data_IF_754157553332
#
_entry.id   IF_754157553332
#
_cell.length_a   1.000
_cell.length_b   1.000
_cell.length_c   1.000
_cell.angle_alpha   90.00
_cell.angle_beta   90.00
_cell.angle_gamma   90.00
#
_symmetry.space_group_name_H-M   'P 1'
#
loop_
_entity.id
_entity.type
_entity.pdbx_description
1 polymer ?
#
# COMPACT_ATOMS: atom_id res chain seq x y z
N UNK A 1 22.14 -28.02 38.22
CA UNK A 1 20.91 -26.96 37.05
C UNK A 1 21.18 -26.30 35.76
N UNK A 2 22.69 -25.25 36.73
CA UNK A 2 22.97 -24.66 35.34
C UNK A 2 23.01 -25.61 34.21
N UNK A 3 23.91 -26.62 33.82
CA UNK A 3 23.62 -27.24 32.55
C UNK A 3 22.58 -27.41 31.92
N UNK A 4 20.88 -28.39 32.83
CA UNK A 4 19.99 -27.81 32.28
C UNK A 4 19.61 -26.95 31.20
N UNK A 5 19.46 -25.66 31.90
CA UNK A 5 19.29 -24.39 31.37
C UNK A 5 20.10 -24.28 30.20
N UNK A 6 21.38 -24.65 29.92
CA UNK A 6 22.28 -24.04 28.84
C UNK A 6 21.73 -25.01 27.32
N UNK A 7 21.33 -26.24 27.87
CA UNK A 7 20.52 -27.43 26.70
C UNK A 7 19.62 -26.68 26.39
N UNK A 8 18.50 -26.34 27.48
CA UNK A 8 17.32 -26.15 26.87
C UNK A 8 17.47 -24.38 26.12
N UNK A 9 18.39 -23.45 26.02
CA UNK A 9 18.46 -22.41 25.77
C UNK A 9 19.10 -22.39 24.37
N UNK A 10 20.35 -23.42 24.19
CA UNK A 10 21.23 -23.19 23.24
C UNK A 10 20.79 -24.54 22.12
N UNK A 11 20.20 -25.97 22.64
CA UNK A 11 19.90 -26.72 22.03
C UNK A 11 18.65 -26.54 21.58
N UNK A 12 17.51 -26.22 21.96
CA UNK A 12 16.28 -26.27 21.90
C UNK A 12 15.65 -24.64 21.41
N UNK A 13 15.92 -23.68 22.42
CA UNK A 13 14.87 -22.45 22.40
C UNK A 13 15.67 -21.33 21.24
N UNK A 14 16.53 -21.64 20.93
CA UNK A 14 17.43 -20.96 19.55
C UNK A 14 17.42 -21.53 18.51
N UNK A 15 17.47 -22.80 18.19
CA UNK A 15 16.90 -23.68 17.13
C UNK A 15 15.62 -23.25 16.64
N UNK A 16 14.53 -23.26 17.66
CA UNK A 16 13.33 -23.06 17.57
C UNK A 16 13.01 -21.83 16.67
N UNK A 17 13.45 -20.88 17.89
CA UNK A 17 13.57 -19.48 17.52
C UNK A 17 13.65 -18.94 15.66
N UNK A 18 15.26 -19.87 15.62
CA UNK A 18 15.53 -19.16 14.31
C UNK A 18 14.64 -19.86 13.10
N UNK A 19 13.96 -21.17 13.43
CA UNK A 19 13.10 -21.57 12.59
C UNK A 19 11.52 -20.70 12.50
N UNK A 20 11.27 -20.31 13.87
CA UNK A 20 10.11 -19.01 13.66
C UNK A 20 9.95 -18.03 12.96
N UNK A 21 11.49 -17.31 13.22
CA UNK A 21 12.27 -16.24 12.43
C UNK A 21 12.08 -16.34 10.99
N UNK A 22 12.34 -17.53 10.25
CA UNK A 22 12.41 -18.31 9.02
C UNK A 22 10.95 -18.28 8.22
N UNK A 23 10.17 -18.51 8.89
CA UNK A 23 8.48 -19.21 8.55
C UNK A 23 8.44 -17.22 8.86
N UNK A 24 8.33 -16.33 9.77
CA UNK A 24 7.88 -15.59 9.79
C UNK A 24 8.16 -14.40 8.65
N UNK A 25 9.33 -14.69 8.35
CA UNK A 25 9.49 -14.14 6.91
C UNK A 25 8.92 -14.00 5.65
N UNK A 26 8.69 -15.63 5.61
CA UNK A 26 7.52 -16.22 4.51
C UNK A 26 6.38 -15.53 4.45
N UNK A 27 5.68 -15.48 5.75
CA UNK A 27 4.54 -14.66 6.38
C UNK A 27 4.71 -13.46 5.51
N UNK A 28 5.54 -12.60 6.26
CA UNK A 28 5.75 -10.86 5.58
C UNK A 28 6.17 -10.92 3.68
N UNK A 29 6.50 -12.04 3.03
CA UNK A 29 7.13 -12.14 1.51
C UNK A 29 5.60 -12.39 1.11
N UNK A 30 4.29 -13.44 1.51
CA UNK A 30 3.82 -13.80 0.93
C UNK A 30 4.00 -14.92 0.33
N UNK A 31 4.69 -16.14 0.90
CA UNK A 31 5.05 -17.40 0.98
C UNK A 31 5.57 -17.26 -0.88
N UNK A 32 6.64 -16.27 -1.45
CA UNK A 32 6.78 -16.89 -3.00
C UNK A 32 7.48 -18.12 -2.58
N UNK A 33 7.45 -18.84 -4.20
CA UNK A 33 8.05 -19.98 -4.38
C UNK A 33 9.28 -20.34 -4.48
N UNK A 34 10.56 -19.10 -4.45
CA UNK A 34 11.81 -19.09 -4.12
C UNK A 34 11.96 -19.15 -2.72
N UNK A 35 11.06 -18.33 -1.71
CA UNK A 35 11.89 -18.48 -0.53
C UNK A 35 10.88 -19.56 0.01
N UNK A 36 9.99 -20.32 -0.43
CA UNK A 36 9.34 -21.87 0.09
C UNK A 36 10.44 -22.99 -0.10
N UNK A 37 11.37 -22.66 -0.80
CA UNK A 37 12.45 -24.01 -1.54
C UNK A 37 13.21 -23.51 -0.02
N UNK A 38 14.19 -22.33 -0.13
CA UNK A 38 15.15 -21.89 0.83
C UNK A 38 14.70 -21.67 2.59
N UNK A 39 13.28 -21.76 2.61
CA UNK A 39 12.93 -21.62 3.82
C UNK A 39 13.17 -23.61 4.03
N UNK A 40 12.74 -23.67 3.77
CA UNK A 40 12.35 -25.21 4.22
C UNK A 40 14.00 -25.96 3.80
N UNK A 41 14.67 -25.39 3.00
CA UNK A 41 16.51 -26.04 3.03
C UNK A 41 16.79 -25.42 4.20
N UNK A 42 16.99 -24.56 4.95
CA UNK A 42 17.51 -23.98 6.14
C UNK A 42 16.86 -24.56 7.08
N UNK A 43 15.20 -24.47 7.18
CA UNK A 43 14.34 -25.42 8.47
C UNK A 43 15.37 -26.86 8.76
N UNK A 44 15.58 -27.47 7.73
CA UNK A 44 16.21 -29.16 7.58
C UNK A 44 17.56 -29.25 7.93
N UNK A 45 18.17 -27.85 7.58
CA UNK A 45 19.53 -27.80 8.39
C UNK A 45 19.71 -27.67 10.18
N UNK A 46 18.84 -26.54 10.18
CA UNK A 46 18.63 -27.00 11.92
C UNK A 46 18.06 -27.86 12.14
N UNK A 47 17.34 -28.53 11.64
CA UNK A 47 16.98 -30.12 12.16
C UNK A 47 17.82 -30.78 12.45
N UNK A 48 18.79 -30.95 11.08
CA UNK A 48 19.73 -31.91 10.86
C UNK A 48 20.97 -31.97 12.09
N UNK A 49 21.00 -30.25 12.46
CA UNK A 49 21.68 -29.89 13.43
C UNK A 49 21.40 -30.18 14.74
N UNK A 50 20.16 -29.88 15.28
CA UNK A 50 19.76 -30.51 16.62
C UNK A 50 19.46 -32.12 16.62
N UNK A 51 19.40 -32.89 15.29
CA UNK A 51 19.66 -34.21 15.39
C UNK A 51 20.75 -34.75 16.06
N UNK A 52 22.00 -34.18 15.31
CA UNK A 52 23.31 -34.05 15.50
C UNK A 52 23.77 -33.75 16.72
N UNK A 53 23.32 -32.47 17.29
CA UNK A 53 23.25 -32.24 18.68
C UNK A 53 22.81 -33.52 20.02
N UNK A 54 21.76 -33.99 19.37
CA UNK A 54 20.97 -35.28 19.82
C UNK A 54 21.70 -36.45 20.14
N UNK A 55 22.57 -36.58 19.08
CA UNK A 55 23.57 -38.34 19.05
C UNK A 55 24.57 -37.59 19.89
N UNK A 56 25.14 -36.80 19.81
CA UNK A 56 26.68 -36.51 20.48
C UNK A 56 26.23 -36.01 22.08
N UNK A 57 24.96 -35.79 22.65
CA UNK A 57 24.48 -36.31 23.99
C UNK A 57 24.18 -37.38 24.33
N UNK A 58 24.06 -38.15 23.68
CA UNK A 58 23.57 -39.92 23.80
C UNK A 58 25.06 -40.49 23.44
N UNK A 59 26.20 -40.27 22.79
CA UNK A 59 27.45 -40.91 22.68
C UNK A 59 28.43 -40.73 23.68
N UNK A 60 28.57 -39.17 23.66
CA UNK A 60 29.58 -38.29 24.31
C UNK A 60 29.20 -37.66 25.51
N UNK A 61 27.93 -37.66 26.11
CA UNK A 61 27.35 -37.15 27.32
C UNK A 61 27.64 -35.37 27.14
N UNK A 62 27.99 -35.18 26.19
CA UNK A 62 27.98 -33.45 25.43
C UNK A 62 26.97 -32.80 24.30
N UNK A 63 26.55 -31.82 24.51
CA UNK A 63 26.06 -30.79 23.99
C UNK A 63 26.83 -29.18 23.23
N UNK A 64 26.12 -28.77 22.24
CA UNK A 64 26.70 -27.46 21.90
C UNK A 64 26.62 -26.72 22.83
N UNK A 65 25.57 -26.65 23.82
CA UNK A 65 25.02 -25.96 25.27
C UNK A 65 26.16 -26.38 26.53
N UNK A 66 26.41 -27.88 26.70
CA UNK A 66 27.26 -27.81 27.79
C UNK A 66 28.79 -28.15 27.27
N UNK A 67 29.54 -28.13 25.81
CA UNK A 67 30.52 -27.83 25.65
C UNK A 67 31.26 -26.91 26.02
N UNK A 68 32.09 -27.11 27.08
CA UNK A 68 32.72 -25.89 27.53
C UNK A 68 34.19 -25.46 26.75
N UNK A 69 34.63 -26.63 26.16
CA UNK A 69 35.88 -26.76 25.20
C UNK A 69 35.62 -25.81 23.85
N UNK A 70 34.45 -25.80 23.35
CA UNK A 70 33.90 -24.86 22.23
C UNK A 70 33.13 -23.79 22.48
N UNK A 71 33.29 -22.56 23.30
CA UNK A 71 32.69 -21.84 23.24
C UNK A 71 32.19 -20.82 22.11
N UNK A 72 33.03 -21.13 20.89
CA UNK A 72 32.45 -19.99 19.96
C UNK A 72 31.32 -21.02 19.22
N UNK A 73 31.01 -22.17 19.64
CA UNK A 73 29.54 -23.04 18.99
C UNK A 73 28.36 -22.24 19.19
N UNK A 74 28.60 -21.61 20.65
CA UNK A 74 27.05 -21.51 21.60
C UNK A 74 26.95 -19.89 20.75
N UNK A 75 27.86 -18.89 21.04
CA UNK A 75 28.45 -17.40 20.18
C UNK A 75 27.68 -17.47 18.45
N UNK A 76 28.39 -19.24 18.05
CA UNK A 76 27.58 -18.68 16.25
C UNK A 76 25.63 -19.11 16.54
N UNK A 77 25.59 -20.04 17.27
CA UNK A 77 24.16 -20.51 17.42
C UNK A 77 23.25 -18.95 17.67
N UNK A 78 23.73 -18.03 18.87
CA UNK A 78 23.29 -17.06 19.29
C UNK A 78 23.08 -16.21 18.10
N UNK A 79 24.34 -15.83 17.44
CA UNK A 79 24.45 -15.21 16.22
C UNK A 79 23.76 -15.25 14.73
N UNK A 80 23.83 -16.61 14.75
CA UNK A 80 22.63 -16.91 14.19
C UNK A 80 20.69 -16.47 14.05
N UNK A 81 20.82 -16.85 15.48
CA UNK A 81 19.39 -16.97 16.01
C UNK A 81 19.50 -15.24 15.95
N UNK A 82 20.03 -14.50 16.41
CA UNK A 82 19.70 -12.86 16.57
C UNK A 82 19.46 -12.19 14.72
N UNK A 83 20.89 -13.33 13.78
CA UNK A 83 20.39 -12.22 12.61
C UNK A 83 19.50 -13.19 12.24
N UNK A 84 18.39 -14.17 12.48
CA UNK A 84 17.30 -14.44 11.78
C UNK A 84 16.16 -13.05 12.09
N UNK A 85 16.20 -13.39 13.75
CA UNK A 85 15.39 -12.36 14.57
C UNK A 85 15.28 -11.03 13.82
N UNK A 86 16.39 -10.61 13.54
CA UNK A 86 17.06 -9.38 12.97
C UNK A 86 16.35 -8.93 11.51
N UNK A 87 16.62 -10.00 10.54
CA UNK A 87 16.35 -9.90 9.14
C UNK A 87 14.74 -10.50 9.38
N UNK A 88 13.64 -10.98 10.42
CA UNK A 88 12.59 -10.93 10.23
C UNK A 88 11.43 -9.86 10.98
N UNK A 89 12.40 -9.16 11.83
CA UNK A 89 11.82 -7.69 12.42
C UNK A 89 11.91 -6.77 10.61
N UNK A 90 13.16 -6.71 10.30
CA UNK A 90 13.48 -5.63 9.21
C UNK A 90 12.43 -6.29 7.46
N UNK A 91 12.17 -7.12 7.70
CA UNK A 91 11.50 -7.58 6.58
C UNK A 91 10.01 -7.33 6.66
N UNK A 92 9.55 -7.61 8.13
CA UNK A 92 8.10 -7.21 8.74
C UNK A 92 7.64 -5.34 8.95
N UNK A 93 8.93 -4.73 9.13
CA UNK A 93 8.84 -3.62 9.40
C UNK A 93 8.81 -3.09 7.53
N UNK A 94 9.74 -3.23 6.76
CA UNK A 94 9.33 -3.17 5.41
C UNK A 94 8.02 -3.17 4.78
N UNK A 95 7.73 -4.55 4.98
CA UNK A 95 6.59 -5.40 4.22
C UNK A 95 5.43 -4.69 4.52
N UNK A 96 4.97 -4.73 6.05
CA UNK A 96 3.77 -4.37 6.76
C UNK A 96 3.82 -2.43 6.99
N UNK A 97 4.95 -2.05 7.57
CA UNK A 97 4.66 -0.67 8.34
C UNK A 97 5.17 0.23 7.37
N UNK A 98 5.87 -0.21 6.44
CA UNK A 98 6.40 0.97 5.42
C UNK A 98 5.31 0.95 4.40
N UNK A 99 5.21 0.05 4.06
CA UNK A 99 3.75 0.19 2.84
C UNK A 99 2.44 0.17 3.29
N UNK A 100 2.04 0.12 4.21
CA UNK A 100 0.86 0.64 5.07
C UNK A 100 0.96 2.24 5.64
N UNK A 101 2.09 2.69 5.92
CA UNK A 101 2.08 3.91 5.55
C UNK A 101 2.16 4.81 4.41
N UNK A 102 2.69 4.13 3.25
CA UNK A 102 2.38 4.34 2.16
C UNK A 102 1.56 4.73 1.33
N UNK A 103 0.54 3.41 1.51
CA UNK A 103 -1.03 3.54 1.32
C UNK A 103 -1.82 4.51 2.00
N UNK A 104 -1.44 5.18 3.19
CA UNK A 104 -1.93 5.91 3.85
C UNK A 104 -2.16 6.98 3.03
N UNK A 105 -0.50 7.33 2.95
CA UNK A 105 -0.11 9.03 1.89
C UNK A 105 -1.07 8.83 0.67
N UNK A 106 -0.74 7.55 0.05
CA UNK A 106 -1.51 7.65 -1.42
C UNK A 106 -2.72 7.91 -1.27
N UNK A 107 -3.80 7.36 -0.65
CA UNK A 107 -4.87 7.65 0.04
C UNK A 107 -5.41 8.78 0.08
N UNK A 108 -4.59 9.41 1.28
CA UNK A 108 -4.66 11.31 0.93
C UNK A 108 -4.22 11.88 -0.03
N UNK A 109 -3.34 11.54 -1.06
CA UNK A 109 -2.92 12.31 -2.44
C UNK A 109 -4.21 11.88 -3.40
N UNK A 110 -4.62 10.51 -3.48
CA UNK A 110 -5.37 10.31 -4.62
C UNK A 110 -7.02 10.63 -4.22
N UNK A 111 -7.73 10.70 -3.23
CA UNK A 111 -8.51 12.02 -2.49
C UNK A 111 -8.42 13.51 -2.88
N UNK A 112 -7.11 13.91 -1.90
CA UNK A 112 -7.03 15.66 -2.21
C UNK A 112 -7.31 16.23 -4.21
N UNK A 113 -6.86 15.03 -5.01
CA UNK A 113 -6.53 15.15 -6.46
C UNK A 113 -8.34 14.78 -7.14
N UNK A 114 -8.78 14.06 -6.49
CA UNK A 114 -10.16 13.44 -6.76
C UNK A 114 -11.13 14.53 -6.55
N UNK A 115 -11.10 15.09 -5.37
CA UNK A 115 -11.42 16.47 -5.30
C UNK A 115 -11.31 17.69 -5.82
N UNK A 116 -10.13 18.03 -6.24
CA UNK A 116 -9.56 18.96 -7.26
C UNK A 116 -10.44 18.90 -8.61
N UNK A 117 -9.91 17.68 -9.24
CA UNK A 117 -11.04 17.27 -10.45
C UNK A 117 -12.22 17.45 -10.61
N UNK A 118 -12.53 16.63 -9.63
CA UNK A 118 -14.60 16.61 -9.01
C UNK A 118 -14.62 17.92 -9.34
N UNK A 119 -14.22 19.04 -8.12
CA UNK A 119 -14.37 20.37 -8.27
C UNK A 119 -14.47 21.50 -9.42
N UNK A 120 -12.90 21.24 -10.30
CA UNK A 120 -12.20 21.54 -11.05
C UNK A 120 -13.84 21.02 -12.59
N UNK A 121 -14.55 19.87 -12.47
CA UNK A 121 -14.79 19.66 -13.68
C UNK A 121 -16.61 19.85 -13.77
N UNK A 122 -16.93 20.19 -12.30
CA UNK A 122 -18.65 20.70 -11.93
C UNK A 122 -18.70 22.17 -11.79
N UNK A 123 -16.95 22.89 -11.77
CA UNK A 123 -17.60 24.12 -11.74
C UNK A 123 -17.40 25.15 -12.73
N UNK A 124 -18.17 25.94 -13.42
CA UNK A 124 -18.38 26.14 -14.65
C UNK A 124 -18.57 27.91 -14.59
N UNK A 125 -17.88 29.15 -15.13
CA UNK A 125 -18.12 30.56 -14.85
C UNK A 125 -17.73 30.79 -16.48
N UNK A 126 -19.25 31.54 -17.08
CA UNK A 126 -19.24 31.76 -18.59
C UNK A 126 -18.29 32.91 -18.72
N UNK A 127 -17.47 33.83 -17.63
CA UNK A 127 -16.83 35.06 -17.56
C UNK A 127 -15.26 34.10 -18.15
N UNK A 128 -14.74 32.95 -17.85
CA UNK A 128 -13.79 31.63 -18.38
C UNK A 128 -14.19 30.27 -18.33
N UNK A 129 -14.62 30.10 -19.38
CA UNK A 129 -15.11 28.90 -20.09
C UNK A 129 -14.07 27.39 -19.91
N UNK A 130 -12.92 27.92 -20.28
CA UNK A 130 -11.75 26.93 -20.25
C UNK A 130 -10.85 26.60 -19.39
N UNK A 131 -10.94 27.08 -18.27
CA UNK A 131 -10.02 27.29 -17.23
C UNK A 131 -10.21 26.66 -16.29
N UNK A 132 -11.52 26.08 -15.96
CA UNK A 132 -11.47 24.66 -15.56
C UNK A 132 -11.82 23.51 -16.14
N UNK A 133 -11.80 23.43 -17.28
CA UNK A 133 -11.01 22.32 -18.08
C UNK A 133 -9.95 22.35 -18.32
N UNK A 134 -9.01 23.19 -18.26
CA UNK A 134 -7.77 23.16 -18.63
C UNK A 134 -6.74 22.89 -17.20
N UNK A 135 -7.71 23.30 -15.82
CA UNK A 135 -7.30 23.15 -14.79
C UNK A 135 -7.58 21.46 -14.18
N UNK A 136 -8.85 20.83 -14.66
CA UNK A 136 -8.87 19.24 -14.76
C UNK A 136 -8.03 18.58 -15.59
N UNK A 137 -7.94 18.63 -16.84
CA UNK A 137 -6.76 18.65 -17.59
C UNK A 137 -5.29 18.25 -17.47
N UNK A 138 -4.98 19.11 -16.71
CA UNK A 138 -3.55 19.05 -16.33
C UNK A 138 -3.26 17.90 -15.18
N UNK A 139 -4.28 17.57 -14.27
CA UNK A 139 -4.22 16.40 -13.29
C UNK A 139 -4.34 15.22 -14.07
N UNK A 140 -4.94 14.92 -15.66
CA UNK A 140 -5.19 13.59 -15.90
C UNK A 140 -3.73 13.40 -16.72
N UNK A 141 -3.87 12.22 -17.19
CA UNK A 141 -3.11 11.40 -18.10
C UNK A 141 -3.15 11.82 -19.32
N UNK A 142 -2.07 12.27 -20.14
CA UNK A 142 -2.33 12.70 -21.32
C UNK A 142 -3.08 12.59 -22.42
N UNK A 143 -3.32 11.12 -22.71
CA UNK A 143 -4.91 10.25 -23.34
C UNK A 143 -6.06 10.82 -22.66
N UNK A 144 -6.55 10.74 -21.75
CA UNK A 144 -7.59 11.48 -20.86
C UNK A 144 -7.72 12.34 -21.07
N UNK A 145 -6.83 13.15 -20.66
CA UNK A 145 -6.96 14.83 -21.22
C UNK A 145 -7.73 15.46 -22.39
N UNK A 146 -6.97 14.59 -23.33
CA UNK A 146 -7.43 14.92 -25.00
C UNK A 146 -9.09 14.32 -25.19
N UNK A 147 -9.00 13.35 -24.36
CA UNK A 147 -10.72 13.22 -24.67
C UNK A 147 -11.69 13.79 -23.67
N UNK A 148 -11.03 14.29 -22.51
CA UNK A 148 -12.04 15.12 -21.72
C UNK A 148 -12.30 16.44 -22.56
N UNK A 149 -10.97 16.97 -22.80
CA UNK A 149 -11.44 18.17 -23.62
C UNK A 149 -12.48 18.40 -24.71
N UNK A 150 -12.46 17.10 -25.67
CA UNK A 150 -13.61 16.75 -26.71
C UNK A 150 -14.73 16.92 -26.22
N UNK A 151 -14.96 16.09 -25.05
CA UNK A 151 -16.58 15.95 -24.46
C UNK A 151 -16.60 17.07 -23.76
N UNK A 152 -16.19 17.66 -23.20
CA UNK A 152 -16.55 18.85 -22.31
C UNK A 152 -16.61 19.93 -22.86
N UNK A 153 -15.63 20.11 -23.97
CA UNK A 153 -15.48 21.10 -24.88
C UNK A 153 -17.07 21.83 -25.57
N UNK A 154 -17.73 20.79 -26.13
CA UNK A 154 -18.99 21.18 -26.28
C UNK A 154 -20.20 21.58 -25.34
N UNK A 155 -20.27 20.55 -24.45
CA UNK A 155 -21.38 21.25 -23.47
C UNK A 155 -21.16 22.57 -22.95
N UNK A 156 -19.49 22.81 -22.65
CA UNK A 156 -19.57 24.36 -22.31
C UNK A 156 -19.91 25.35 -23.18
N UNK A 157 -19.81 25.13 -24.19
CA UNK A 157 -20.24 26.11 -25.33
C UNK A 157 -21.48 26.58 -25.09
N UNK A 158 -22.24 25.93 -24.90
CA UNK A 158 -24.13 26.16 -24.85
C UNK A 158 -24.48 26.69 -23.58
N UNK A 159 -23.71 26.22 -22.19
CA UNK A 159 -23.54 26.64 -20.85
C UNK A 159 -23.20 27.94 -20.98
N UNK A 160 -22.53 28.57 -21.43
CA UNK A 160 -21.54 30.41 -21.96
C UNK A 160 -22.70 30.80 -22.50
N UNK A 161 -23.26 30.16 -23.75
CA UNK A 161 -24.56 31.26 -24.36
C UNK A 161 -25.10 31.02 -23.71
N UNK A 162 -25.51 30.00 -22.87
CA UNK A 162 -26.75 30.62 -22.13
C UNK A 162 -26.70 31.27 -20.43
N UNK A 163 -25.37 32.13 -19.99
CA UNK A 163 -25.13 32.48 -19.48
C UNK A 163 -25.02 32.16 -17.86
N UNK A 164 -25.34 30.34 -18.48
CA UNK A 164 -25.61 29.79 -16.92
C UNK A 164 -24.21 29.28 -16.09
N UNK A 165 -24.13 29.64 -14.42
CA UNK A 165 -22.88 28.90 -13.93
C UNK A 165 -23.22 28.19 -12.89
N UNK A 166 -22.13 27.18 -12.93
CA UNK A 166 -22.41 26.06 -11.97
C UNK A 166 -20.99 26.19 -10.85
N UNK A 167 -21.81 25.98 -9.35
CA UNK A 167 -20.33 25.90 -8.56
C UNK A 167 -20.19 24.28 -7.46
N UNK A 168 -19.52 23.45 -7.61
CA UNK A 168 -19.34 22.65 -7.02
C UNK A 168 -18.21 22.78 -5.72
N UNK A 169 -19.04 22.15 -5.09
CA UNK A 169 -18.19 22.34 -3.30
C UNK A 169 -18.18 20.97 -2.73
N UNK A 170 -16.88 20.19 -2.55
CA UNK A 170 -17.15 18.79 -1.88
C UNK A 170 -18.00 19.01 -0.69
N UNK A 171 -18.66 17.76 -0.81
CA UNK A 171 -19.05 17.41 0.50
C UNK A 171 -18.24 16.18 1.66
N UNK A 172 -18.22 15.34 0.88
CA UNK A 172 -17.55 14.13 1.23
C UNK A 172 -16.46 13.24 0.23
N UNK A 173 -15.36 12.75 0.48
CA UNK A 173 -14.57 11.76 -0.73
C UNK A 173 -14.08 10.80 -0.02
N UNK A 174 -13.92 9.88 -0.69
CA UNK A 174 -13.50 8.30 0.20
C UNK A 174 -13.10 7.54 -1.14
N UNK A 175 -11.92 6.66 -0.63
CA UNK A 175 -11.55 5.59 -1.58
C UNK A 175 -12.18 4.09 -1.26
N UNK A 176 -12.52 4.18 -2.68
CA UNK A 176 -13.23 2.93 -2.89
C UNK A 176 -12.32 1.95 -3.05
N UNK A 177 -11.28 1.95 -3.50
CA UNK A 177 -10.46 1.06 -4.13
C UNK A 177 -8.95 1.74 -4.21
N UNK A 178 -8.20 1.05 -3.76
CA UNK A 178 -6.24 1.39 -4.09
C UNK A 178 -5.52 0.49 -3.82
N UNK A 179 -4.97 0.12 -4.91
CA UNK A 179 -3.84 -1.14 -5.10
C UNK A 179 -2.15 -0.51 -5.37
N UNK A 180 -1.28 -1.24 -5.68
CA UNK A 180 0.12 -0.10 -5.80
C UNK A 180 0.24 0.49 -7.25
N UNK A 181 -0.82 0.57 -8.42
CA UNK A 181 -0.38 1.09 -9.50
C UNK A 181 -1.77 1.53 -9.70
N UNK A 182 -3.09 1.18 -9.19
CA UNK A 182 -4.46 2.34 -9.35
C UNK A 182 -5.45 2.49 -8.55
N UNK A 183 -5.91 3.26 -8.89
CA UNK A 183 -7.13 3.36 -7.22
C UNK A 183 -8.08 4.28 -8.34
N UNK A 184 -9.48 3.86 -7.12
CA UNK A 184 -10.51 4.88 -7.44
C UNK A 184 -10.83 5.32 -6.34
N UNK A 185 -11.70 6.35 -6.71
CA UNK A 185 -12.37 7.55 -5.49
C UNK A 185 -13.36 7.81 -5.56
N UNK A 186 -14.37 7.72 -4.50
CA UNK A 186 -15.68 8.27 -5.02
C UNK A 186 -15.67 9.82 -3.95
N UNK A 187 -15.92 10.80 -5.14
CA UNK A 187 -16.15 12.23 -4.62
C UNK A 187 -17.77 12.69 -4.97
N UNK A 188 -18.65 13.22 -3.71
CA UNK A 188 -19.79 13.37 -3.67
C UNK A 188 -19.79 15.12 -3.24
N UNK A 189 -20.40 15.68 -4.19
CA UNK A 189 -20.40 17.03 -3.90
C UNK A 189 -21.81 17.78 -4.14
N UNK A 190 -21.87 19.15 -3.53
CA UNK A 190 -23.02 20.19 -3.88
C UNK A 190 -22.90 20.80 -4.87
N UNK A 191 -24.00 20.73 -5.71
CA UNK A 191 -23.67 21.85 -6.75
C UNK A 191 -24.67 22.60 -6.96
N UNK A 192 -24.28 23.97 -6.92
CA UNK A 192 -25.28 24.94 -7.15
C UNK A 192 -25.26 25.35 -8.86
N UNK A 193 -26.81 25.88 -9.19
CA UNK A 193 -26.68 26.46 -10.22
C UNK A 193 -27.00 27.35 -10.53
N UNK A 194 -27.06 28.75 -11.31
CA UNK A 194 -27.44 30.09 -10.87
C UNK A 194 -27.64 30.31 -12.80
N UNK A 195 -29.24 30.39 -12.95
CA UNK A 195 -29.64 30.42 -14.17
C UNK A 195 -30.25 32.25 -14.51
N UNK A 196 -29.76 33.08 -15.19
CA UNK A 196 -30.35 34.50 -15.16
C UNK A 196 -31.82 34.41 -15.22
N UNK A 197 -32.46 35.05 -14.44
CA UNK A 197 -33.70 35.40 -14.17
C UNK A 197 -34.63 33.93 -13.38
N UNK A 198 -33.47 32.88 -12.76
CA UNK A 198 -34.60 31.61 -12.16
C UNK A 198 -33.85 32.08 -10.93
N UNK A 199 -34.61 31.06 -9.86
CA UNK A 199 -34.02 31.05 -8.20
C UNK A 199 -32.98 29.91 -8.28
N UNK A 200 -31.90 29.85 -7.74
CA UNK A 200 -30.82 29.10 -7.84
C UNK A 200 -31.08 27.35 -7.09
N UNK A 201 -30.71 26.61 -8.08
CA UNK A 201 -30.65 25.15 -8.01
C UNK A 201 -30.09 24.57 -7.16
N UNK A 202 -29.64 23.52 -6.27
CA UNK A 202 -29.28 22.66 -5.85
C UNK A 202 -29.04 21.49 -6.20
N UNK A 203 -27.92 20.72 -6.39
CA UNK A 203 -28.23 19.40 -6.72
C UNK A 203 -26.87 18.68 -6.02
N UNK A 204 -26.84 17.58 -5.37
CA UNK A 204 -25.84 16.48 -5.36
C UNK A 204 -25.55 15.47 -6.42
N UNK A 205 -24.01 15.87 -6.68
CA UNK A 205 -23.56 15.50 -7.83
C UNK A 205 -22.67 14.40 -6.85
N UNK A 206 -22.33 12.98 -7.50
CA UNK A 206 -21.59 12.08 -6.72
C UNK A 206 -20.92 11.53 -8.37
N UNK A 207 -19.06 11.77 -8.19
CA UNK A 207 -18.17 11.34 -9.24
C UNK A 207 -17.80 10.01 -8.66
N UNK A 208 -16.91 9.37 -9.76
CA UNK A 208 -16.18 8.53 -8.86
C UNK A 208 -14.39 8.30 -10.36
N UNK A 209 -13.52 8.82 -9.36
CA UNK A 209 -12.28 8.83 -10.27
C UNK A 209 -11.48 7.74 -10.18
N UNK A 210 -10.89 7.39 -11.34
CA UNK A 210 -10.18 6.61 -11.63
C UNK A 210 -8.53 7.10 -11.53
N UNK A 211 -7.78 6.14 -10.91
CA UNK A 211 -6.15 6.61 -10.61
C UNK A 211 -5.54 5.89 -11.71
N UNK A 212 -4.45 5.70 -12.41
CA UNK A 212 -2.62 5.20 -12.58
C UNK A 212 -1.96 5.82 -11.70
N UNK A 213 -1.24 5.07 -11.81
CA UNK A 213 0.22 5.59 -10.85
C UNK A 213 1.53 5.38 -12.23
N UNK A 214 2.21 6.64 -12.98
CA UNK A 214 3.23 6.73 -13.20
C UNK A 214 3.89 7.45 -12.97
N UNK A 215 5.62 7.03 -13.03
CA UNK A 215 6.71 7.26 -12.60
C UNK A 215 6.17 7.69 -10.97
N UNK A 216 5.91 7.29 -9.95
CA UNK A 216 5.73 7.55 -9.30
C UNK A 216 4.41 8.56 -8.79
N UNK A 217 3.64 8.63 -9.82
CA UNK A 217 2.67 10.42 -9.33
C UNK A 217 1.31 9.59 -9.93
N UNK A 218 0.51 9.73 -9.30
CA UNK A 218 -1.36 9.68 -9.31
C UNK A 218 -1.53 10.48 -10.46
N UNK A 219 -2.35 10.05 -11.64
CA UNK A 219 -2.68 10.23 -12.84
C UNK A 219 -3.89 10.31 -12.81
N UNK A 220 -5.13 11.30 -13.11
CA UNK A 220 -6.57 10.69 -13.22
C UNK A 220 -6.93 9.88 -14.73
N UNK A 221 -7.23 8.81 -14.74
CA UNK A 221 -7.75 8.17 -15.95
C UNK A 221 -9.02 8.61 -16.59
N UNK A 222 -10.05 8.47 -15.58
CA UNK A 222 -11.44 8.73 -15.62
C UNK A 222 -12.18 9.59 -14.48
N UNK A 223 -13.56 9.75 -15.27
CA UNK A 223 -14.39 10.62 -14.30
C UNK A 223 -15.22 10.80 -14.47
N UNK A 224 -16.54 9.53 -14.20
CA UNK A 224 -17.68 8.86 -14.18
C UNK A 224 -18.35 9.52 -13.94
N UNK A 225 -19.77 9.76 -13.56
CA UNK A 225 -21.20 9.66 -12.58
C UNK A 225 -21.12 8.93 -12.05
N UNK A 226 -21.48 8.60 -10.54
CA UNK A 226 -21.73 6.85 -9.84
C UNK A 226 -23.66 6.93 -10.15
N UNK A 227 -23.85 6.05 -11.11
CA UNK A 227 -25.37 5.48 -10.43
C UNK A 227 -26.48 5.83 -11.92
N UNK A 228 -25.50 5.84 -12.94
CA UNK A 228 -26.10 5.83 -14.27
C UNK A 228 -26.51 4.80 -14.77
#
# INVERSE_FOLDING_TARGET
MRNAWRVLIFDVAAPLATIAAILLIGVFLGWPVWWVAVAAMLCLLIVEAMVVNYVLLRRDRVTAGTDDDGPVLRLGIVGLTATALVAATAVGYTQWTVADAGLTDDSGEVVRLATAVSEATATFSPQDPSSSIDRAAALMAPEAADAFKANFGQATEDLARRNISAQARTISAGVEAIGPDVASVVVVMRGTQNVPGQQQSRAVLALRVAFTKVDDRWLVVDVAPVGA
#
